data_IF_040493849103
#
_entry.id   IF_040493849103
#
_cell.length_a   1.000
_cell.length_b   1.000
_cell.length_c   1.000
_cell.angle_alpha   90.00
_cell.angle_beta   90.00
_cell.angle_gamma   90.00
#
_symmetry.space_group_name_H-M   'P 1'
#
loop_
_entity.id
_entity.type
_entity.pdbx_description
1 polymer ?
#
# COMPACT_ATOMS: atom_id res chain seq x y z
N UNK A 1 -15.01 -29.04 -14.73
CA UNK A 1 -14.50 -28.34 -15.68
C UNK A 1 -12.91 -27.39 -14.51
N UNK A 2 -13.47 -26.23 -14.22
CA UNK A 2 -12.44 -25.44 -13.82
C UNK A 2 -11.66 -25.88 -12.35
N UNK A 3 -12.48 -26.61 -11.40
CA UNK A 3 -11.85 -27.67 -10.49
C UNK A 3 -10.91 -28.39 -11.02
N UNK A 4 -10.98 -29.72 -11.94
CA UNK A 4 -10.16 -30.11 -12.49
C UNK A 4 -8.46 -29.37 -13.43
N UNK A 5 -9.18 -28.39 -13.62
CA UNK A 5 -8.02 -27.28 -13.94
C UNK A 5 -6.85 -26.80 -12.80
N UNK A 6 -7.54 -26.15 -12.14
CA UNK A 6 -7.21 -25.80 -10.63
C UNK A 6 -5.94 -26.50 -9.96
N UNK A 7 -6.60 -27.79 -9.89
CA UNK A 7 -5.57 -28.96 -8.86
C UNK A 7 -5.13 -29.42 -9.54
N UNK A 8 -4.65 -29.14 -11.20
CA UNK A 8 -3.60 -30.31 -11.60
C UNK A 8 -2.23 -29.77 -11.08
N UNK A 9 -1.81 -30.57 -11.42
CA UNK A 9 -0.23 -30.40 -10.54
C UNK A 9 0.61 -29.67 -11.90
N UNK A 10 1.27 -28.86 -11.35
CA UNK A 10 2.63 -28.29 -12.22
C UNK A 10 3.91 -28.26 -10.87
N UNK A 11 4.92 -28.03 -11.76
CA UNK A 11 6.25 -27.66 -11.32
C UNK A 11 6.30 -26.50 -10.75
N UNK A 12 6.59 -26.62 -9.09
CA UNK A 12 7.05 -25.95 -8.00
C UNK A 12 7.79 -24.74 -8.14
N UNK A 13 8.87 -24.94 -8.71
CA UNK A 13 10.04 -23.98 -9.20
C UNK A 13 10.17 -22.25 -8.78
N UNK A 14 8.80 -22.02 -9.27
CA UNK A 14 8.74 -20.48 -9.38
C UNK A 14 8.68 -20.22 -7.77
N UNK A 15 7.55 -20.60 -7.16
CA UNK A 15 7.31 -20.77 -6.15
C UNK A 15 8.16 -20.85 -5.14
N UNK A 16 9.26 -21.87 -4.83
CA UNK A 16 10.13 -22.07 -4.24
C UNK A 16 10.80 -21.06 -4.12
N UNK A 17 11.97 -20.25 -5.58
CA UNK A 17 12.75 -19.19 -5.82
C UNK A 17 11.91 -17.78 -5.27
N UNK A 18 10.71 -18.03 -5.23
CA UNK A 18 9.54 -16.59 -5.17
C UNK A 18 9.81 -16.87 -3.82
N UNK A 19 9.83 -17.12 -2.94
CA UNK A 19 9.52 -17.74 -1.13
C UNK A 19 11.38 -17.09 -1.47
N UNK A 20 12.26 -17.56 -1.43
CA UNK A 20 13.62 -16.93 -1.01
C UNK A 20 13.88 -15.64 -0.81
N UNK A 21 13.53 -15.46 -2.36
CA UNK A 21 13.39 -13.81 -2.67
C UNK A 21 12.47 -13.06 -1.28
N UNK A 22 11.46 -13.13 -1.24
CA UNK A 22 10.58 -12.68 -0.67
C UNK A 22 10.86 -12.61 0.31
N UNK A 23 11.21 -13.45 0.90
CA UNK A 23 11.83 -13.76 2.18
C UNK A 23 12.99 -12.80 2.72
N UNK A 24 14.11 -12.75 1.81
CA UNK A 24 15.41 -11.65 1.57
C UNK A 24 14.15 -10.38 1.27
N UNK A 25 13.40 -9.86 0.96
CA UNK A 25 13.05 -8.50 0.50
C UNK A 25 12.02 -8.01 1.72
N UNK A 26 11.49 -9.19 2.26
CA UNK A 26 10.73 -8.97 3.78
C UNK A 26 12.06 -8.45 5.21
N UNK A 27 13.01 -9.62 5.12
CA UNK A 27 13.83 -9.01 6.23
C UNK A 27 14.32 -7.86 6.17
N UNK A 28 15.38 -7.62 4.50
CA UNK A 28 15.38 -5.88 4.20
C UNK A 28 14.66 -4.99 4.45
N UNK A 29 13.01 -4.79 4.40
CA UNK A 29 12.04 -4.33 5.09
C UNK A 29 12.39 -3.78 6.18
N UNK A 30 12.16 -4.97 7.02
CA UNK A 30 12.27 -5.01 8.56
C UNK A 30 13.37 -4.56 9.09
N UNK A 31 14.44 -4.86 8.66
CA UNK A 31 16.02 -4.17 9.09
C UNK A 31 16.81 -2.91 8.15
N UNK A 32 16.06 -3.28 7.39
CA UNK A 32 16.10 -1.45 6.60
C UNK A 32 15.19 -0.40 6.99
N UNK A 33 14.32 -0.35 7.98
CA UNK A 33 13.66 0.16 8.76
C UNK A 33 14.65 0.66 9.85
N UNK A 34 15.32 0.01 10.43
CA UNK A 34 16.34 0.38 11.52
C UNK A 34 16.90 0.95 11.18
N UNK A 35 18.16 0.57 9.97
CA UNK A 35 19.21 1.35 9.42
C UNK A 35 18.91 2.60 8.87
N UNK A 36 17.72 2.94 8.25
CA UNK A 36 17.17 4.00 7.38
C UNK A 36 16.59 4.82 8.48
N UNK A 37 16.15 4.62 10.01
CA UNK A 37 15.92 5.63 10.98
C UNK A 37 14.42 6.07 10.97
N UNK A 38 13.95 5.18 9.91
CA UNK A 38 12.30 4.78 9.43
C UNK A 38 11.66 4.78 10.77
N UNK A 39 12.49 3.67 11.43
CA UNK A 39 11.43 3.61 12.85
C UNK A 39 11.25 5.24 13.99
N UNK A 40 12.33 5.48 13.62
CA UNK A 40 12.61 7.06 14.67
C UNK A 40 11.48 7.69 14.45
N UNK A 41 11.86 8.19 12.91
CA UNK A 41 10.53 9.97 12.65
C UNK A 41 9.28 8.74 12.07
N UNK A 42 8.54 7.44 12.53
CA UNK A 42 7.41 7.36 12.06
C UNK A 42 7.07 6.69 13.23
N UNK A 43 7.69 5.82 14.42
CA UNK A 43 6.54 5.57 15.14
C UNK A 43 7.74 6.34 16.68
N UNK A 44 8.02 6.49 16.59
CA UNK A 44 9.14 6.87 17.94
C UNK A 44 8.56 8.23 18.23
N UNK A 45 8.60 9.06 17.03
CA UNK A 45 8.31 10.78 16.94
C UNK A 45 6.87 11.28 17.57
N UNK A 46 6.75 12.12 18.10
CA UNK A 46 5.30 12.51 18.86
C UNK A 46 5.04 11.54 19.95
N UNK A 47 3.92 12.29 20.38
CA UNK A 47 3.31 11.82 22.18
C UNK A 47 2.63 10.35 21.86
N UNK A 48 2.27 9.92 20.56
CA UNK A 48 1.21 9.12 19.93
C UNK A 48 1.54 8.97 18.37
N UNK A 49 0.74 7.57 18.02
CA UNK A 49 0.77 7.41 16.26
C UNK A 49 -0.96 7.42 15.97
N UNK A 50 -1.03 8.09 15.20
CA UNK A 50 -2.42 7.71 14.40
C UNK A 50 -2.59 6.52 14.15
N UNK A 51 -3.29 5.35 14.45
CA UNK A 51 -3.54 4.46 14.37
C UNK A 51 -4.73 4.36 13.46
N UNK A 52 -5.51 3.28 12.67
CA UNK A 52 -6.39 2.49 12.22
C UNK A 52 -7.41 3.15 13.12
N UNK A 53 -8.65 3.83 12.97
CA UNK A 53 -9.81 3.92 13.70
C UNK A 53 -10.38 2.55 14.28
N UNK A 54 -10.60 2.38 15.30
CA UNK A 54 -10.95 0.88 15.89
C UNK A 54 -9.74 0.26 16.43
N UNK A 55 -8.69 0.40 16.82
CA UNK A 55 -7.51 -0.17 17.06
C UNK A 55 -6.38 0.87 18.21
N UNK A 56 -7.18 1.79 18.86
CA UNK A 56 -6.63 3.26 19.39
C UNK A 56 -5.65 2.05 20.73
N UNK A 57 -5.81 0.74 20.28
CA UNK A 57 -4.80 -0.13 21.57
C UNK A 57 -3.40 -0.36 21.25
N UNK A 58 -3.54 -0.35 19.98
CA UNK A 58 -2.12 -0.34 19.38
C UNK A 58 -1.59 0.68 19.34
N UNK A 59 -0.24 1.22 20.29
CA UNK A 59 0.70 2.07 20.26
C UNK A 59 2.12 1.76 19.75
N UNK A 60 2.92 2.21 19.30
CA UNK A 60 4.45 1.59 19.72
C UNK A 60 4.99 1.17 20.82
N UNK A 61 5.67 0.17 20.99
CA UNK A 61 6.02 -0.32 22.83
C UNK A 61 6.95 0.95 22.40
N UNK A 62 7.13 1.41 24.04
CA UNK A 62 8.13 2.45 24.56
C UNK A 62 9.32 1.91 24.65
N UNK A 63 10.23 3.08 24.30
CA UNK A 63 11.81 3.27 24.11
C UNK A 63 12.05 2.21 22.87
N UNK A 64 13.03 1.65 23.55
CA UNK A 64 13.86 0.50 22.24
C UNK A 64 12.74 -0.79 21.55
N UNK A 65 11.62 -0.79 22.53
CA UNK A 65 10.32 -1.47 22.06
C UNK A 65 10.84 -1.97 20.69
N UNK A 66 9.96 -1.00 19.82
CA UNK A 66 10.22 -1.25 18.18
C UNK A 66 11.35 -1.66 17.51
N UNK A 67 12.27 -1.38 18.14
CA UNK A 67 13.73 -1.75 17.67
C UNK A 67 13.87 -3.06 17.65
N UNK A 68 12.99 -3.90 18.82
CA UNK A 68 13.70 -5.51 18.52
C UNK A 68 12.50 -6.32 18.19
N UNK A 69 11.31 -5.33 18.36
CA UNK A 69 10.08 -5.86 17.29
C UNK A 69 10.46 -6.06 16.16
N UNK A 70 11.29 -4.79 15.17
CA UNK A 70 11.87 -5.39 14.11
C UNK A 70 12.71 -5.92 13.87
N UNK A 71 13.95 -5.99 14.75
CA UNK A 71 14.65 -7.50 14.69
C UNK A 71 13.84 -8.50 14.64
N UNK A 72 13.58 -8.58 15.55
CA UNK A 72 12.44 -9.71 15.68
C UNK A 72 11.72 -10.65 14.19
N UNK A 73 10.84 -9.56 13.89
CA UNK A 73 10.38 -9.74 12.34
C UNK A 73 11.44 -9.86 11.52
N UNK A 74 12.04 -9.12 11.28
CA UNK A 74 13.21 -9.33 10.25
C UNK A 74 14.36 -11.21 10.47
N UNK A 75 13.87 -11.47 11.65
CA UNK A 75 14.50 -12.71 11.81
C UNK A 75 13.46 -13.57 11.10
N UNK A 76 12.12 -13.32 11.46
CA UNK A 76 11.15 -14.21 10.63
C UNK A 76 11.02 -14.27 9.37
N UNK A 77 11.44 -12.98 8.59
CA UNK A 77 12.01 -13.09 6.85
C UNK A 77 12.82 -14.06 6.88
N UNK A 78 13.79 -13.99 7.29
CA UNK A 78 14.80 -14.74 7.35
C UNK A 78 14.30 -16.06 7.59
N UNK A 79 13.48 -16.39 8.77
CA UNK A 79 12.64 -18.11 8.50
C UNK A 79 12.13 -18.65 7.19
N UNK A 80 11.72 -17.60 6.81
CA UNK A 80 10.51 -17.64 5.43
C UNK A 80 11.57 -17.70 4.24
N UNK A 81 12.94 -17.15 4.44
CA UNK A 81 13.62 -17.53 2.89
C UNK A 81 13.99 -18.56 2.70
N UNK A 82 14.56 -19.29 4.56
CA UNK A 82 15.39 -20.60 4.43
C UNK A 82 14.28 -21.50 4.61
N UNK A 83 13.05 -20.98 4.29
CA UNK A 83 11.71 -22.34 4.55
C UNK A 83 11.76 -23.06 6.33
N UNK A 84 12.44 -22.28 7.04
CA UNK A 84 12.06 -22.64 8.22
C UNK A 84 11.08 -22.84 8.79
N UNK A 85 10.10 -23.49 9.78
CA UNK A 85 9.01 -23.74 10.09
C UNK A 85 7.96 -22.59 9.19
N UNK A 86 8.21 -22.79 7.79
CA UNK A 86 7.72 -22.13 6.92
C UNK A 86 6.55 -20.86 7.38
N UNK A 87 5.26 -22.36 7.74
CA UNK A 87 3.99 -21.45 7.93
C UNK A 87 3.82 -20.86 9.40
N UNK A 88 4.69 -21.34 10.09
CA UNK A 88 4.36 -20.30 11.45
C UNK A 88 5.38 -19.05 11.38
N UNK A 89 6.70 -19.21 10.57
CA UNK A 89 7.39 -17.64 10.02
C UNK A 89 6.65 -16.53 9.43
N UNK A 90 6.06 -17.20 8.70
CA UNK A 90 5.08 -16.17 7.78
C UNK A 90 3.76 -15.90 8.30
N UNK A 91 3.42 -16.46 9.30
CA UNK A 91 2.33 -16.26 9.95
C UNK A 91 2.40 -15.37 10.70
N UNK A 92 3.58 -15.44 11.57
CA UNK A 92 4.43 -14.46 12.89
C UNK A 92 4.81 -13.35 12.10
N UNK A 93 5.71 -12.99 10.98
CA UNK A 93 5.72 -12.01 10.17
C UNK A 93 4.32 -11.21 9.47
N UNK A 94 3.30 -11.95 9.14
CA UNK A 94 2.25 -11.23 8.95
C UNK A 94 1.71 -10.78 9.99
N UNK A 95 1.66 -11.40 11.22
CA UNK A 95 0.47 -10.42 12.20
C UNK A 95 1.45 -9.46 12.18
N UNK A 96 2.87 -9.17 12.86
CA UNK A 96 3.59 -8.39 12.97
C UNK A 96 3.51 -7.18 12.03
N UNK A 97 3.79 -7.52 10.82
CA UNK A 97 3.62 -6.57 9.84
C UNK A 97 2.40 -5.97 9.82
N UNK A 98 0.91 -6.94 9.82
CA UNK A 98 -0.17 -6.07 10.20
C UNK A 98 -0.71 -4.74 11.41
N UNK A 99 0.28 -5.73 12.85
CA UNK A 99 0.04 -4.57 13.49
C UNK A 99 0.57 -3.40 13.40
N UNK A 100 2.26 -2.78 13.07
CA UNK A 100 2.89 -2.32 12.57
C UNK A 100 1.97 -1.46 11.58
N UNK A 101 1.54 -2.11 10.61
CA UNK A 101 0.77 -1.48 9.34
C UNK A 101 -1.03 -0.51 9.77
N UNK A 102 -1.50 -1.48 11.55
CA UNK A 102 -2.54 -0.99 11.88
C UNK A 102 -2.03 0.40 12.78
N UNK A 103 -0.96 0.57 13.36
CA UNK A 103 -0.64 1.33 14.47
C UNK A 103 -0.51 2.72 13.92
N UNK A 104 -0.18 2.76 13.08
CA UNK A 104 0.16 4.21 12.05
C UNK A 104 -0.34 4.24 10.88
N UNK A 105 -1.38 5.01 10.71
CA UNK A 105 -2.03 5.30 9.74
C UNK A 105 -1.19 6.50 8.70
N UNK A 106 -0.84 7.44 9.48
CA UNK A 106 0.24 8.21 9.28
C UNK A 106 1.05 8.18 7.74
N UNK A 107 1.36 6.94 7.64
CA UNK A 107 2.53 6.02 7.00
C UNK A 107 1.57 5.47 6.08
N UNK A 108 0.60 5.14 5.69
CA UNK A 108 -0.43 4.41 5.01
C UNK A 108 0.52 4.53 3.78
N UNK A 109 0.24 3.30 3.35
CA UNK A 109 1.22 3.11 1.26
C UNK A 109 0.07 1.67 1.06
N UNK A 110 -0.06 1.86 -0.51
CA UNK A 110 -0.87 0.58 -0.99
C UNK A 110 0.47 -0.17 -1.20
N UNK A 111 1.80 -0.21 -1.19
CA UNK A 111 2.77 -1.49 -0.77
C UNK A 111 2.68 -2.28 0.08
N UNK A 112 2.54 -1.48 1.34
CA UNK A 112 2.45 -1.57 2.46
C UNK A 112 0.87 -2.84 3.02
N UNK A 113 0.26 -2.31 2.32
CA UNK A 113 -0.80 -3.14 1.68
C UNK A 113 -1.07 -4.52 1.25
N UNK A 114 -0.86 -4.55 0.19
CA UNK A 114 -0.29 -5.09 -0.58
C UNK A 114 0.82 -6.24 -0.07
N UNK A 115 1.89 -6.24 1.22
CA UNK A 115 2.23 -6.99 1.77
C UNK A 115 1.56 -7.45 2.45
N UNK A 116 0.93 -7.30 3.41
CA UNK A 116 0.24 -7.42 4.37
C UNK A 116 -1.17 -9.11 3.32
N UNK A 117 -1.52 -8.48 2.16
CA UNK A 117 -2.42 -9.71 1.81
C UNK A 117 -1.40 -10.81 1.13
N UNK A 118 0.11 -10.29 0.72
CA UNK A 118 0.82 -11.70 0.09
C UNK A 118 1.31 -12.44 1.15
N UNK A 119 1.22 -11.80 2.60
CA UNK A 119 1.60 -12.49 3.45
C UNK A 119 0.82 -13.49 3.85
N UNK A 120 -0.82 -13.28 3.94
CA UNK A 120 -1.73 -13.63 3.65
C UNK A 120 -2.07 -15.06 2.89
N UNK A 121 -1.74 -14.77 1.63
CA UNK A 121 -1.50 -15.41 0.54
C UNK A 121 -0.54 -16.54 0.72
N UNK A 122 0.69 -16.05 0.99
CA UNK A 122 2.07 -16.92 1.15
C UNK A 122 1.99 -18.10 2.17
N UNK A 123 1.08 -17.52 3.07
CA UNK A 123 0.96 -18.24 4.67
C UNK A 123 -0.22 -19.34 4.11
N UNK A 124 -1.12 -19.70 2.97
CA UNK A 124 -1.61 -20.54 2.39
C UNK A 124 -0.62 -21.66 1.73
N UNK A 125 0.45 -21.22 0.82
CA UNK A 125 0.96 -22.09 -0.30
C UNK A 125 2.03 -22.74 0.31
N UNK A 126 2.14 -23.54 -0.40
CA UNK A 126 3.31 -24.82 -0.10
C UNK A 126 4.80 -24.79 0.02
N UNK A 127 5.39 -23.52 -0.15
CA UNK A 127 6.01 -23.13 -0.53
C UNK A 127 7.70 -23.40 0.11
N UNK A 128 7.38 -23.88 1.29
CA UNK A 128 8.21 -24.94 2.15
C UNK A 128 8.64 -26.56 1.30
N UNK A 129 7.97 -26.99 0.52
CA UNK A 129 8.08 -28.27 -0.01
C UNK A 129 9.07 -28.91 -0.97
N UNK A 130 9.94 -27.77 -1.06
CA UNK A 130 11.62 -28.18 -2.12
C UNK A 130 12.39 -26.57 -1.07
N UNK A 131 13.91 -26.96 -1.19
CA UNK A 131 14.99 -26.26 -0.94
C UNK A 131 14.45 -25.52 0.86
N UNK A 132 14.54 -26.21 1.47
CA UNK A 132 14.02 -25.85 2.96
C UNK A 132 14.33 -26.32 3.88
N UNK A 133 14.45 -25.37 4.92
CA UNK A 133 15.53 -26.48 6.40
C UNK A 133 13.84 -27.42 6.65
N UNK A 134 12.55 -27.27 6.09
CA UNK A 134 11.66 -28.13 6.35
C UNK A 134 11.21 -29.29 6.35
N UNK A 135 11.98 -29.14 4.77
CA UNK A 135 12.63 -30.54 4.21
C UNK A 135 13.58 -30.84 4.48
N UNK A 136 14.90 -30.45 4.48
CA UNK A 136 16.12 -30.70 5.43
C UNK A 136 15.86 -31.44 6.14
N UNK A 137 15.16 -31.25 7.66
CA UNK A 137 14.72 -31.64 8.78
C UNK A 137 13.76 -32.83 8.99
N UNK A 138 12.58 -32.80 7.61
CA UNK A 138 11.45 -33.93 7.53
C UNK A 138 11.59 -33.93 6.29
N UNK A 139 11.84 -34.88 5.40
CA UNK A 139 12.04 -35.49 3.89
C UNK A 139 11.03 -35.98 3.64
N UNK A 140 10.31 -36.27 3.82
CA UNK A 140 8.68 -36.68 3.87
C UNK A 140 7.87 -35.45 3.42
N UNK A 141 8.45 -33.88 3.50
CA UNK A 141 7.69 -32.88 3.23
C UNK A 141 8.37 -32.85 1.83
N UNK A 142 8.71 -33.05 1.37
CA UNK A 142 9.60 -33.04 -0.16
C UNK A 142 8.43 -32.85 -1.19
N UNK A 143 8.23 -32.20 -1.90
CA UNK A 143 7.39 -32.28 -3.06
C UNK A 143 8.22 -31.39 -4.57
N UNK A 144 8.14 -31.98 -5.47
CA UNK A 144 9.06 -30.97 -6.73
C UNK A 144 7.39 -30.76 -7.45
N UNK A 145 6.44 -30.69 -7.18
CA UNK A 145 4.62 -29.87 -7.95
C UNK A 145 3.98 -29.48 -6.69
N UNK A 146 3.59 -28.36 -7.38
CA UNK A 146 2.27 -27.84 -6.62
C UNK A 146 0.74 -27.88 -7.67
N UNK A 147 -0.21 -27.71 -7.12
CA UNK A 147 -1.22 -27.20 -7.81
C UNK A 147 -1.40 -26.42 -8.21
N UNK A 148 -1.89 -25.70 -9.67
CA UNK A 148 -2.03 -24.82 -10.51
C UNK A 148 -2.69 -23.64 -10.08
N UNK A 149 -3.40 -23.48 -8.89
CA UNK A 149 -3.78 -22.60 -8.36
C UNK A 149 -3.15 -21.27 -7.76
N UNK A 150 -1.81 -22.41 -7.19
CA UNK A 150 -1.25 -21.32 -6.36
C UNK A 150 -0.48 -20.24 -7.05
N UNK A 151 0.10 -20.34 -8.73
CA UNK A 151 0.42 -19.22 -9.05
C UNK A 151 -0.54 -18.86 -9.47
N UNK A 152 -1.84 -18.96 -9.58
CA UNK A 152 -3.09 -18.47 -10.49
C UNK A 152 -3.14 -17.12 -9.87
N UNK A 153 -3.64 -17.58 -8.35
CA UNK A 153 -4.23 -16.96 -7.10
C UNK A 153 -2.78 -15.27 -7.21
N UNK A 154 -1.82 -15.88 -7.07
CA UNK A 154 -0.61 -14.64 -7.19
C UNK A 154 -0.61 -13.30 -8.31
N UNK A 155 -0.93 -14.18 -9.71
CA UNK A 155 -1.30 -13.41 -10.55
C UNK A 155 -2.24 -12.53 -11.38
N UNK A 156 -3.56 -13.66 -10.18
CA UNK A 156 -4.85 -12.48 -10.13
C UNK A 156 -4.32 -11.19 -9.33
N UNK A 157 -4.38 -11.95 -7.99
CA UNK A 157 -3.97 -10.13 -7.14
C UNK A 157 -3.20 -9.10 -7.50
N UNK A 158 -2.50 -9.50 -8.73
CA UNK A 158 -1.32 -9.04 -8.94
C UNK A 158 -2.31 -8.25 -10.13
N UNK A 159 -2.79 -8.59 -11.00
CA UNK A 159 -4.13 -8.08 -12.15
C UNK A 159 -4.59 -7.05 -11.41
N UNK A 160 -5.77 -7.38 -10.67
CA UNK A 160 -6.40 -6.91 -9.51
C UNK A 160 -5.37 -5.13 -9.86
N UNK A 161 -4.54 -5.49 -8.57
CA UNK A 161 -3.69 -4.04 -8.13
C UNK A 161 -3.45 -3.16 -9.57
N UNK A 162 -2.70 -3.86 -10.68
CA UNK A 162 -2.26 -3.51 -11.93
C UNK A 162 -3.63 -2.49 -12.57
N UNK A 163 -4.29 -3.25 -12.80
CA UNK A 163 -6.13 -2.89 -13.44
C UNK A 163 -5.91 -1.82 -12.90
N UNK A 164 -6.43 -1.54 -11.06
CA UNK A 164 -6.79 -0.41 -10.53
C UNK A 164 -5.77 0.47 -10.61
N UNK A 165 -4.77 0.46 -10.60
CA UNK A 165 -3.47 1.42 -10.96
C UNK A 165 -3.46 2.06 -12.55
N UNK A 166 -4.14 1.48 -13.73
CA UNK A 166 -4.11 1.98 -14.39
C UNK A 166 -5.26 3.07 -14.32
N UNK A 167 -6.54 2.38 -14.12
CA UNK A 167 -7.95 3.09 -14.07
C UNK A 167 -7.50 4.25 -13.39
N UNK A 168 -7.02 3.86 -11.92
CA UNK A 168 -7.04 4.61 -11.71
C UNK A 168 -6.26 6.42 -11.88
N UNK A 169 -5.15 6.06 -12.92
CA UNK A 169 -4.45 6.92 -13.58
C UNK A 169 -5.27 7.57 -15.09
N UNK A 170 -6.57 7.06 -15.41
CA UNK A 170 -7.44 7.77 -15.96
C UNK A 170 -8.39 8.74 -15.40
N UNK A 171 -7.78 9.63 -14.98
CA UNK A 171 -8.17 10.90 -13.92
C UNK A 171 -7.71 11.89 -14.77
N UNK A 172 -7.99 12.83 -14.96
CA UNK A 172 -7.72 14.56 -15.92
C UNK A 172 -6.33 14.70 -15.64
N UNK A 173 -5.99 14.54 -14.35
CA UNK A 173 -4.00 15.39 -13.98
C UNK A 173 -3.29 14.56 -14.52
N UNK A 174 -3.87 13.46 -14.67
CA UNK A 174 -2.66 12.02 -15.56
C UNK A 174 -3.26 12.44 -17.01
N UNK A 175 -3.68 12.31 -17.40
CA UNK A 175 -4.52 12.90 -18.99
C UNK A 175 -3.59 13.50 -19.64
N UNK A 176 -3.22 14.86 -18.71
CA UNK A 176 -2.78 16.60 -19.19
C UNK A 176 -1.27 15.99 -18.53
N UNK A 177 -0.89 15.30 -18.28
CA UNK A 177 0.35 15.01 -17.78
C UNK A 177 1.44 16.26 -16.29
N UNK A 178 -0.15 16.72 -15.77
CA UNK A 178 -0.26 17.33 -14.45
C UNK A 178 0.35 17.12 -13.50
N UNK A 179 -0.05 16.21 -13.08
CA UNK A 179 0.33 15.49 -11.85
C UNK A 179 2.09 14.35 -12.11
N UNK A 180 2.22 14.35 -13.21
CA UNK A 180 3.56 13.67 -13.55
C UNK A 180 4.29 15.04 -13.39
N UNK A 181 4.10 16.25 -14.34
CA UNK A 181 4.99 17.30 -14.23
C UNK A 181 5.31 17.84 -12.21
N UNK A 182 4.21 17.45 -11.29
CA UNK A 182 4.23 17.85 -10.04
C UNK A 182 5.01 16.44 -9.21
N UNK A 183 4.72 15.69 -9.92
CA UNK A 183 5.81 14.56 -9.08
C UNK A 183 7.30 14.73 -9.52
N UNK A 184 7.65 14.75 -11.03
CA UNK A 184 8.76 15.09 -11.28
C UNK A 184 9.41 16.65 -10.90
N UNK A 185 9.11 17.79 -10.37
CA UNK A 185 9.01 18.63 -9.75
C UNK A 185 10.06 18.98 -8.31
N UNK A 186 9.31 17.60 -7.75
CA UNK A 186 10.21 17.29 -6.23
C UNK A 186 11.34 16.71 -6.59
N UNK A 187 12.32 16.41 -8.05
CA UNK A 187 13.24 15.90 -7.89
C UNK A 187 14.09 16.50 -8.79
N UNK A 188 13.20 17.70 -9.14
CA UNK A 188 14.68 18.41 -10.23
C UNK A 188 15.79 18.98 -9.57
N UNK A 189 16.44 18.87 -8.74
CA UNK A 189 17.42 18.55 -7.63
C UNK A 189 18.54 17.44 -7.67
N UNK A 190 17.94 16.54 -8.14
CA UNK A 190 18.36 15.00 -8.47
C UNK A 190 19.69 15.06 -9.59
N UNK A 191 21.25 14.89 -8.98
CA UNK A 191 22.23 15.55 -9.65
C UNK A 191 22.48 14.58 -11.09
N UNK A 192 21.96 13.82 -11.22
CA UNK A 192 22.42 13.09 -12.67
C UNK A 192 21.06 13.01 -13.87
N UNK A 193 20.18 13.36 -13.44
CA UNK A 193 18.49 13.52 -14.41
C UNK A 193 17.66 14.13 -13.65
N UNK A 194 18.30 15.35 -12.59
CA UNK A 194 16.90 16.32 -12.49
C UNK A 194 16.24 16.95 -13.43
N UNK A 195 17.15 18.01 -14.39
CA UNK A 195 16.92 18.91 -15.42
C UNK A 195 16.00 17.71 -16.92
N UNK A 196 16.65 16.70 -17.45
CA UNK A 196 16.18 15.81 -17.91
C UNK A 196 14.37 15.21 -17.26
N UNK A 197 14.63 15.05 -15.88
CA UNK A 197 12.62 14.67 -15.53
C UNK A 197 12.21 16.15 -15.58
N UNK A 198 12.41 17.13 -15.85
CA UNK A 198 11.50 18.77 -15.98
C UNK A 198 10.91 18.84 -17.19
N UNK A 199 11.71 18.19 -18.63
CA UNK A 199 11.04 17.91 -19.79
C UNK A 199 9.80 17.93 -20.11
N UNK A 200 8.91 18.44 -20.82
CA UNK A 200 7.76 18.58 -21.01
C UNK A 200 7.16 16.91 -21.39
N UNK A 201 8.02 16.45 -22.72
CA UNK A 201 7.68 15.28 -23.35
C UNK A 201 8.17 14.10 -22.32
N UNK A 202 8.77 14.24 -21.39
CA UNK A 202 9.44 13.64 -20.28
C UNK A 202 8.06 13.25 -19.56
N UNK A 203 7.18 14.34 -18.80
CA UNK A 203 6.70 14.68 -18.24
C UNK A 203 5.79 13.02 -19.00
N UNK A 204 4.59 13.94 -20.15
CA UNK A 204 3.93 13.14 -21.32
C UNK A 204 4.13 11.60 -21.20
N UNK A 205 5.77 11.37 -21.69
CA UNK A 205 6.03 9.70 -21.73
C UNK A 205 5.75 9.17 -20.45
N UNK A 206 6.03 9.57 -19.35
CA UNK A 206 5.71 9.32 -17.42
C UNK A 206 4.60 9.00 -17.39
N UNK A 207 3.39 9.49 -17.87
CA UNK A 207 2.30 9.70 -17.89
C UNK A 207 1.27 8.55 -18.55
N UNK A 208 1.89 8.60 -19.86
CA UNK A 208 1.19 7.60 -21.09
C UNK A 208 1.66 6.18 -20.69
N UNK A 209 2.89 6.03 -20.82
CA UNK A 209 4.02 4.65 -19.93
C UNK A 209 3.18 4.51 -19.04
N UNK A 210 3.08 5.41 -17.85
CA UNK A 210 2.67 4.56 -17.01
C UNK A 210 1.28 3.95 -16.48
N UNK A 211 0.27 5.01 -17.48
CA UNK A 211 -1.28 4.33 -18.21
C UNK A 211 -1.47 3.35 -18.56
N UNK A 212 -0.38 2.90 -19.73
CA UNK A 212 -0.54 1.96 -20.65
C UNK A 212 0.39 0.52 -19.81
N UNK A 213 1.48 0.92 -19.14
CA UNK A 213 2.08 -0.20 -18.39
C UNK A 213 1.74 -0.58 -17.18
N UNK A 214 0.79 0.33 -16.30
CA UNK A 214 -0.48 -1.07 -15.59
C UNK A 214 -1.30 -1.93 -15.79
N UNK A 215 -1.98 -1.03 -17.33
CA UNK A 215 -2.95 -1.67 -18.12
C UNK A 215 -2.72 -3.00 -18.23
N UNK A 216 -1.19 -3.06 -19.28
CA UNK A 216 -1.06 -4.05 -20.50
C UNK A 216 -0.10 -5.53 -19.82
N UNK A 217 0.90 -4.90 -18.80
CA UNK A 217 1.89 -5.29 -18.24
C UNK A 217 1.52 -6.98 -18.18
N UNK A 218 0.44 -7.24 -16.90
CA UNK A 218 -0.13 -8.28 -16.92
C UNK A 218 -0.51 -9.52 -18.01
N UNK A 219 -1.60 -9.13 -18.89
CA UNK A 219 -1.56 -9.48 -20.12
C UNK A 219 -0.48 -10.22 -20.83
N UNK A 220 0.57 -8.80 -21.03
CA UNK A 220 1.46 -8.89 -21.82
C UNK A 220 2.92 -9.73 -21.82
N UNK A 221 2.44 -10.35 -19.93
CA UNK A 221 3.63 -11.43 -19.83
C UNK A 221 2.62 -12.45 -19.18
N UNK A 222 1.43 -13.16 -19.53
CA UNK A 222 0.55 -13.93 -19.88
C UNK A 222 0.83 -14.57 -21.50
N UNK A 223 0.71 -13.59 -22.06
CA UNK A 223 0.99 -13.63 -23.51
C UNK A 223 2.20 -14.16 -24.05
N UNK A 224 2.44 -15.44 -24.55
CA UNK A 224 3.98 -15.87 -24.61
C UNK A 224 4.61 -15.05 -25.70
N UNK A 225 3.95 -14.31 -27.05
CA UNK A 225 4.75 -13.91 -27.72
C UNK A 225 5.39 -12.59 -26.99
N UNK A 226 4.69 -11.67 -26.21
CA UNK A 226 4.84 -10.82 -25.68
C UNK A 226 6.11 -10.90 -24.29
N UNK A 227 5.67 -12.01 -23.74
CA UNK A 227 6.35 -11.96 -22.83
C UNK A 227 7.54 -11.66 -22.79
N UNK A 228 8.86 -11.56 -23.32
CA UNK A 228 9.99 -11.05 -23.12
C UNK A 228 10.31 -9.92 -23.26
N UNK A 229 9.44 -9.66 -24.41
CA UNK A 229 9.49 -8.00 -24.47
C UNK A 229 8.98 -7.24 -23.30
N UNK A 230 8.03 -7.56 -22.76
CA UNK A 230 6.87 -7.49 -21.05
C UNK A 230 8.04 -7.37 -19.74
N UNK A 231 9.00 -8.34 -19.88
CA UNK A 231 10.26 -8.69 -18.67
C UNK A 231 11.02 -7.43 -19.03
N UNK A 232 11.23 -7.24 -19.95
CA UNK A 232 12.56 -6.10 -19.91
C UNK A 232 12.06 -4.73 -20.11
N UNK A 233 10.71 -4.42 -20.14
CA UNK A 233 9.76 -3.58 -20.43
C UNK A 233 9.78 -3.33 -18.37
N UNK A 234 9.39 -4.73 -17.66
CA UNK A 234 9.41 -4.51 -16.38
C UNK A 234 10.51 -3.78 -15.68
N UNK A 235 11.51 -4.88 -16.46
CA UNK A 235 13.03 -4.37 -15.46
C UNK A 235 13.00 -2.57 -15.58
N UNK A 236 13.03 -2.07 -16.76
CA UNK A 236 13.25 -0.87 -16.47
C UNK A 236 12.49 0.23 -16.10
N UNK A 237 10.99 -0.37 -15.81
CA UNK A 237 10.00 0.58 -15.20
C UNK A 237 10.21 0.19 -13.88
N UNK A 238 10.30 -0.42 -13.41
CA UNK A 238 10.16 -0.64 -11.62
C UNK A 238 11.84 -0.62 -11.46
N UNK A 239 12.73 -0.56 -12.39
CA UNK A 239 14.05 0.13 -11.49
C UNK A 239 14.01 1.60 -12.06
N UNK A 240 13.17 2.14 -12.81
CA UNK A 240 12.73 3.74 -13.01
C UNK A 240 11.88 4.03 -11.52
N UNK A 241 11.19 3.29 -11.17
CA UNK A 241 10.65 3.55 -10.22
C UNK A 241 11.27 3.54 -8.78
N UNK A 242 12.21 2.87 -8.95
CA UNK A 242 12.85 2.69 -7.46
C UNK A 242 13.94 4.00 -7.26
N UNK A 243 14.54 4.26 -8.41
CA UNK A 243 15.14 5.34 -8.63
C UNK A 243 15.09 6.36 -8.49
N UNK A 244 13.42 6.59 -8.95
CA UNK A 244 13.32 8.24 -9.22
C UNK A 244 11.66 8.48 -7.55
N UNK A 245 11.52 7.19 -7.53
CA UNK A 245 10.51 7.53 -6.11
C UNK A 245 10.74 6.67 -5.23
N UNK A 246 11.47 5.85 -4.70
CA UNK A 246 11.98 5.49 -3.38
C UNK A 246 11.12 4.49 -2.90
N UNK A 247 9.96 4.06 -3.50
CA UNK A 247 9.04 3.28 -3.25
C UNK A 247 8.94 1.48 -2.33
N UNK A 248 10.50 1.77 -1.56
CA UNK A 248 10.84 0.54 -0.97
C UNK A 248 11.31 -0.59 -1.70
N UNK A 249 11.03 -1.78 -1.12
CA UNK A 249 11.21 -3.30 -1.59
C UNK A 249 10.04 -3.05 -2.80
N UNK A 250 9.47 -2.70 -3.47
CA UNK A 250 8.08 -3.41 -4.07
C UNK A 250 8.67 -2.89 -5.47
N UNK A 251 9.35 -2.38 -6.05
CA UNK A 251 9.76 -2.65 -7.99
C UNK A 251 10.75 -4.01 -7.33
N UNK A 252 11.51 -4.41 -6.70
CA UNK A 252 12.12 -5.31 -6.71
C UNK A 252 11.30 -6.83 -6.53
N UNK A 253 10.13 -6.53 -5.39
CA UNK A 253 9.11 -7.63 -4.93
C UNK A 253 8.36 -7.72 -6.57
N UNK A 254 8.05 -6.91 -7.36
CA UNK A 254 7.39 -6.69 -8.37
C UNK A 254 8.59 -7.74 -9.53
N UNK A 255 9.38 -7.39 -9.83
CA UNK A 255 10.14 -8.55 -10.79
C UNK A 255 10.09 -9.79 -10.24
N UNK A 256 10.30 -10.08 -8.77
CA UNK A 256 10.10 -11.30 -8.26
C UNK A 256 8.74 -12.21 -8.68
N UNK A 257 7.74 -11.29 -8.84
CA UNK A 257 6.43 -12.22 -9.38
C UNK A 257 6.49 -12.67 -10.83
N UNK A 258 7.71 -12.04 -11.38
CA UNK A 258 7.88 -12.35 -12.78
C UNK A 258 7.92 -13.78 -13.14
N UNK A 259 8.90 -14.57 -12.31
CA UNK A 259 9.11 -15.91 -12.13
C UNK A 259 7.44 -16.65 -12.53
N UNK A 260 6.71 -16.24 -12.05
CA UNK A 260 5.42 -16.78 -12.18
C UNK A 260 5.08 -16.89 -13.71
N UNK A 261 5.50 -15.98 -14.58
CA UNK A 261 5.14 -15.84 -16.11
C UNK A 261 5.57 -16.94 -17.05
N UNK A 262 7.19 -17.22 -16.56
CA UNK A 262 8.39 -17.82 -17.27
C UNK A 262 7.82 -19.34 -17.32
N UNK A 263 8.34 -20.29 -18.00
CA UNK A 263 8.25 -22.17 -18.00
C UNK A 263 9.17 -22.30 -16.90
N UNK A 264 8.59 -23.16 -15.86
CA UNK A 264 8.91 -23.87 -14.79
C UNK A 264 10.56 -24.08 -15.22
N UNK A 265 10.86 -25.20 -16.51
CA UNK A 265 12.07 -25.28 -16.94
C UNK A 265 13.19 -23.95 -16.86
N UNK A 266 12.65 -22.53 -17.15
CA UNK A 266 13.72 -22.01 -17.29
C UNK A 266 13.80 -21.34 -16.05
N UNK A 267 13.08 -21.54 -15.44
CA UNK A 267 13.12 -20.85 -13.53
C UNK A 267 14.44 -21.86 -12.96
N UNK A 268 14.15 -23.19 -13.09
CA UNK A 268 14.43 -23.92 -12.40
C UNK A 268 16.06 -24.27 -12.94
N UNK A 269 15.99 -23.93 -14.36
CA UNK A 269 17.75 -24.28 -15.24
C UNK A 269 18.43 -22.60 -14.65
N UNK A 270 18.03 -21.97 -14.20
CA UNK A 270 18.39 -20.60 -13.65
C UNK A 270 18.99 -20.79 -12.05
N UNK A 271 18.05 -20.78 -11.46
CA UNK A 271 17.80 -20.79 -10.05
C UNK A 271 18.28 -22.08 -9.38
N UNK A 272 17.17 -23.01 -9.64
CA UNK A 272 17.67 -24.74 -9.19
C UNK A 272 18.31 -25.47 -9.85
N UNK A 273 19.40 -25.49 -10.15
CA UNK A 273 20.26 -26.40 -10.85
C UNK A 273 20.10 -27.88 -10.24
N UNK A 274 19.90 -28.78 -11.27
CA UNK A 274 19.88 -29.92 -10.46
C UNK A 274 18.31 -30.43 -9.45
N UNK A 275 17.49 -29.87 -9.24
CA UNK A 275 16.37 -30.17 -9.30
C UNK A 275 15.58 -30.51 -10.37
N UNK A 276 14.85 -32.41 -9.77
CA UNK A 276 14.00 -32.25 -11.31
C UNK A 276 12.81 -31.71 -11.86
N UNK A 277 12.84 -31.92 -12.83
CA UNK A 277 11.60 -30.79 -13.66
C UNK A 277 10.68 -31.53 -13.60
N UNK A 278 8.93 -31.71 -12.85
CA UNK A 278 7.78 -31.92 -12.65
C UNK A 278 7.42 -32.15 -13.80
N UNK A 279 6.96 -33.57 -14.65
CA UNK A 279 6.49 -33.60 -16.07
C UNK A 279 5.13 -33.94 -16.02
N UNK A 280 4.78 -34.62 -15.03
CA UNK A 280 3.24 -35.14 -14.65
C UNK A 280 2.13 -34.32 -14.85
N UNK A 281 0.73 -34.82 -14.79
CA UNK A 281 -0.44 -34.48 -15.11
C UNK A 281 -1.26 -34.58 -14.50
N UNK A 282 -0.89 -35.04 -13.38
CA UNK A 282 -2.00 -35.48 -12.06
C UNK A 282 -2.79 -34.31 -11.72
N UNK A 283 -4.30 -35.05 -11.21
CA UNK A 283 -4.80 -34.04 -10.81
C UNK A 283 -5.32 -34.20 -8.76
N UNK A 284 -4.62 -33.74 -8.43
CA UNK A 284 -4.70 -34.20 -6.88
C UNK A 284 -5.59 -33.32 -5.86
N UNK A 285 -6.83 -33.43 -5.64
CA UNK A 285 -8.07 -32.61 -4.65
C UNK A 285 -7.71 -33.07 -3.67
N UNK A 286 -7.24 -31.87 -2.66
CA UNK A 286 -7.25 -32.30 -1.22
C UNK A 286 -8.95 -32.79 -0.72
N UNK A 287 -9.15 -33.14 0.60
CA UNK A 287 -10.71 -33.21 0.79
C UNK A 287 -10.97 -31.94 1.61
N UNK A 288 -10.18 -30.92 1.70
CA UNK A 288 -10.56 -29.46 2.14
C UNK A 288 -10.49 -28.59 1.01
N UNK A 289 -10.91 -28.78 -0.66
CA UNK A 289 -10.65 -28.05 -1.82
C UNK A 289 -11.73 -27.10 -1.82
N UNK A 290 -13.21 -27.56 -1.04
CA UNK A 290 -14.40 -26.53 -1.12
C UNK A 290 -13.75 -25.21 -0.39
N UNK A 291 -13.93 -25.56 1.01
CA UNK A 291 -13.23 -24.00 1.43
C UNK A 291 -12.13 -23.52 1.05
N UNK A 292 -10.97 -24.00 0.34
CA UNK A 292 -9.75 -23.09 -0.06
C UNK A 292 -10.68 -22.37 -1.27
N UNK A 293 -11.71 -23.08 -1.88
CA UNK A 293 -12.59 -22.38 -3.20
C UNK A 293 -13.13 -21.23 -2.88
N UNK A 294 -14.23 -21.25 -1.67
CA UNK A 294 -15.22 -20.23 -0.82
C UNK A 294 -14.08 -19.22 -0.44
N UNK A 295 -12.84 -19.42 0.09
CA UNK A 295 -12.26 -18.60 1.25
C UNK A 295 -11.28 -17.12 0.41
N UNK A 296 -11.24 -17.97 -1.03
CA UNK A 296 -9.99 -16.93 -1.95
C UNK A 296 -11.67 -16.47 -3.45
N UNK A 297 -12.54 -17.25 -2.87
CA UNK A 297 -13.67 -16.61 -4.22
C UNK A 297 -13.98 -15.40 -3.24
N UNK A 298 -14.48 -15.39 -1.52
CA UNK A 298 -14.74 -14.08 -0.93
C UNK A 298 -13.77 -13.25 -1.15
N UNK A 299 -12.41 -13.73 -1.16
CA UNK A 299 -11.47 -12.69 -1.19
C UNK A 299 -10.91 -11.81 -2.06
N UNK A 300 -11.58 -12.83 -3.42
CA UNK A 300 -11.32 -11.55 -4.53
C UNK A 300 -12.39 -10.89 -4.76
N UNK A 301 -13.76 -11.24 -4.12
CA UNK A 301 -14.75 -10.71 -4.25
C UNK A 301 -14.55 -9.29 -3.61
N UNK A 302 -14.41 -9.37 -2.24
CA UNK A 302 -13.72 -8.05 -1.69
C UNK A 302 -12.19 -6.84 -2.23
N UNK A 303 -11.39 -7.91 -2.68
CA UNK A 303 -10.69 -7.34 -3.99
C UNK A 303 -10.96 -6.46 -4.63
N UNK A 304 -11.79 -6.82 -5.02
CA UNK A 304 -12.39 -6.09 -6.58
C UNK A 304 -13.61 -5.25 -5.71
N UNK A 305 -14.61 -5.36 -5.25
CA UNK A 305 -15.40 -4.37 -4.52
C UNK A 305 -14.90 -3.50 -3.65
N UNK A 306 -14.02 -4.02 -2.40
CA UNK A 306 -13.61 -3.15 -1.54
C UNK A 306 -12.75 -1.54 -2.24
N UNK A 307 -11.90 -1.78 -3.87
CA UNK A 307 -11.37 -0.41 -4.31
C UNK A 307 -12.50 0.49 -4.67
N UNK A 308 -13.87 0.09 -5.70
CA UNK A 308 -14.82 0.53 -6.14
C UNK A 308 -15.96 1.67 -5.57
N UNK A 309 -15.50 1.11 -4.15
CA UNK A 309 -16.99 1.28 -3.34
C UNK A 309 -16.72 3.25 -3.17
N UNK A 310 -15.52 4.01 -3.37
CA UNK A 310 -15.58 5.51 -3.62
C UNK A 310 -16.34 5.73 -4.58
N UNK A 311 -16.94 4.92 -5.43
CA UNK A 311 -17.96 5.70 -6.39
C UNK A 311 -19.26 5.59 -5.78
N UNK A 312 -19.41 4.93 -4.79
CA UNK A 312 -20.80 5.20 -3.92
C UNK A 312 -20.60 5.96 -2.87
N UNK A 313 -19.74 6.23 -2.20
CA UNK A 313 -19.84 7.80 -1.30
C UNK A 313 -19.64 8.98 -1.83
N UNK A 314 -20.29 9.67 -1.42
CA UNK A 314 -20.84 11.10 -1.86
C UNK A 314 -19.77 11.77 -1.88
N UNK A 315 -19.38 12.50 -2.73
CA UNK A 315 -18.43 13.29 -3.60
C UNK A 315 -16.56 12.87 -3.70
N UNK A 316 -15.83 13.85 -4.20
CA UNK A 316 -14.73 13.53 -4.66
C UNK A 316 -13.70 12.90 -3.81
N UNK A 317 -13.40 11.34 -3.67
CA UNK A 317 -12.10 10.83 -3.27
C UNK A 317 -11.27 11.35 -2.89
N UNK A 318 -10.66 11.94 -3.68
CA UNK A 318 -9.55 12.96 -3.80
C UNK A 318 -9.35 14.04 -2.80
N UNK A 319 -11.04 14.58 -2.46
CA UNK A 319 -11.09 15.49 -1.64
C UNK A 319 -11.02 14.82 -0.21
N UNK A 320 -12.57 14.41 -0.52
CA UNK A 320 -13.07 13.65 1.00
C UNK A 320 -11.91 12.65 1.75
N UNK A 321 -11.05 12.14 0.89
CA UNK A 321 -10.30 10.77 1.36
C UNK A 321 -11.76 9.35 2.10
N UNK A 322 -12.55 9.46 1.89
CA UNK A 322 -13.91 8.71 2.13
C UNK A 322 -13.88 7.49 0.96
N UNK A 323 -13.13 5.90 1.05
CA UNK A 323 -12.68 5.31 0.53
C UNK A 323 -11.49 5.30 0.06
N UNK A 324 -10.77 5.86 0.14
CA UNK A 324 -9.22 5.93 -0.76
C UNK A 324 -8.48 5.30 -0.03
N UNK A 325 -8.26 4.91 1.36
CA UNK A 325 -7.57 3.60 1.27
C UNK A 325 -7.84 2.37 0.88
N UNK A 326 -6.82 1.39 1.10
CA UNK A 326 -7.32 -0.38 0.17
C UNK A 326 -7.96 -0.39 -0.94
N UNK A 327 -7.74 1.01 -2.02
CA UNK A 327 -8.57 0.63 -3.15
C UNK A 327 -7.28 1.08 -4.51
N UNK A 328 -6.02 0.71 -4.08
CA UNK A 328 -5.16 0.54 -5.15
C UNK A 328 -4.83 2.37 -6.05
N UNK A 329 -5.50 2.80 -5.09
CA UNK A 329 -5.37 4.32 -5.71
C UNK A 329 -3.92 4.87 -5.96
N UNK A 330 -3.00 4.58 -6.48
CA UNK A 330 -1.50 5.19 -6.52
C UNK A 330 -1.81 6.64 -6.78
N UNK A 331 -0.62 7.38 -6.33
CA UNK A 331 0.32 8.94 -7.04
C UNK A 331 -0.80 9.63 -8.27
N UNK A 332 -2.21 9.44 -7.29
CA UNK A 332 -3.06 10.83 -7.40
C UNK A 332 -3.10 11.93 -7.47
N UNK A 333 -2.73 12.25 -6.16
CA UNK A 333 -2.80 13.64 -5.45
C UNK A 333 -1.64 13.84 -4.71
N UNK A 334 -1.16 15.19 -4.72
CA UNK A 334 -0.59 15.92 -3.47
C UNK A 334 -1.81 16.68 -2.96
N UNK A 335 -1.70 16.75 -1.42
CA UNK A 335 -2.35 17.82 -0.97
C UNK A 335 -1.57 18.67 0.35
N UNK A 336 -1.75 19.92 0.44
CA UNK A 336 -1.08 20.84 0.88
C UNK A 336 -2.50 21.26 2.06
N UNK A 337 -1.85 21.62 3.60
CA UNK A 337 -3.18 22.16 3.86
C UNK A 337 -2.71 23.29 5.22
N UNK A 338 -3.52 24.02 5.48
CA UNK A 338 -3.56 24.72 6.65
C UNK A 338 -4.44 24.74 8.24
N UNK A 339 -4.42 24.46 9.12
CA UNK A 339 -5.08 23.58 10.22
C UNK A 339 -4.91 24.27 11.22
N UNK A 340 -5.85 25.02 12.05
CA UNK A 340 -6.01 25.56 13.28
C UNK A 340 -7.17 24.92 14.23
N UNK A 341 -7.29 24.60 15.23
CA UNK A 341 -7.85 24.14 16.50
C UNK A 341 -8.77 25.47 17.56
N UNK A 342 -10.01 26.37 17.53
CA UNK A 342 -10.32 26.40 18.77
C UNK A 342 -10.86 25.62 19.38
N UNK A 343 -10.69 25.47 21.32
CA UNK A 343 -10.93 24.81 22.29
C UNK A 343 -11.87 25.37 22.89
N UNK A 344 -12.52 25.14 23.30
CA UNK A 344 -13.78 26.26 23.95
C UNK A 344 -13.98 25.25 25.46
N UNK A 345 -13.93 25.32 26.58
CA UNK A 345 -14.41 24.87 27.70
C UNK A 345 -15.79 25.02 27.78
N UNK A 346 -16.56 24.08 28.03
CA UNK A 346 -18.13 24.23 27.89
C UNK A 346 -18.92 24.75 28.83
N UNK A 347 -18.18 25.34 30.27
CA UNK A 347 -18.61 25.02 32.08
C UNK A 347 -18.42 26.69 31.68
N UNK A 348 -16.78 26.97 31.02
CA UNK A 348 -16.63 28.71 31.22
C UNK A 348 -16.90 29.57 29.94
N UNK A 349 -17.33 28.75 28.71
CA UNK A 349 -17.17 29.32 27.73
C UNK A 349 -15.63 30.17 27.21
N UNK A 350 -14.72 30.32 27.98
CA UNK A 350 -13.31 30.33 27.39
C UNK A 350 -12.62 29.45 26.81
N UNK A 351 -11.88 30.11 25.65
CA UNK A 351 -10.76 29.49 24.82
C UNK A 351 -9.49 28.99 25.79
N UNK A 352 -9.62 27.90 25.48
CA UNK A 352 -8.31 27.40 26.46
C UNK A 352 -6.84 27.49 25.13
N UNK A 353 -6.35 27.83 25.58
CA UNK A 353 -4.25 27.86 25.06
C UNK A 353 -4.29 26.32 24.57
N UNK A 354 -4.08 26.16 23.17
CA UNK A 354 -3.81 24.62 22.68
C UNK A 354 -2.91 24.86 21.58
N UNK A 355 -1.77 24.36 21.69
CA UNK A 355 -0.58 24.23 20.92
C UNK A 355 -0.15 22.74 20.21
N UNK A 356 -0.91 22.15 19.14
CA UNK A 356 -0.88 20.46 18.16
C UNK A 356 0.20 20.42 18.16
N UNK A 357 1.31 21.35 17.73
CA UNK A 357 2.47 21.18 17.79
C UNK A 357 3.41 20.52 17.90
N UNK A 358 3.12 20.78 19.68
CA UNK A 358 3.92 20.47 20.63
C UNK A 358 3.85 18.57 20.59
N UNK A 359 2.64 18.26 20.42
CA UNK A 359 1.89 16.80 20.60
C UNK A 359 2.47 15.68 19.06
N UNK A 360 3.05 16.54 17.99
CA UNK A 360 2.55 16.20 16.85
C UNK A 360 4.17 15.85 15.65
N UNK A 361 4.35 15.09 15.63
CA UNK A 361 5.56 15.02 15.04
C UNK A 361 5.44 15.46 13.55
N UNK A 362 6.57 16.46 13.09
CA UNK A 362 6.16 17.16 11.94
C UNK A 362 5.37 16.03 10.74
N UNK A 363 6.14 15.09 10.42
CA UNK A 363 5.27 14.47 9.89
C UNK A 363 3.66 14.17 9.86
N UNK A 364 3.25 14.04 11.18
CA UNK A 364 1.76 14.23 11.51
C UNK A 364 1.22 15.29 11.48
N UNK A 365 2.10 16.62 11.82
CA UNK A 365 1.25 17.93 11.45
C UNK A 365 0.51 18.13 9.84
N UNK A 366 1.54 17.69 9.21
CA UNK A 366 0.74 17.60 7.78
C UNK A 366 -0.13 16.88 7.27
N UNK A 367 0.03 16.19 7.74
CA UNK A 367 -1.34 14.37 7.75
C UNK A 367 -2.69 14.84 8.21
N UNK A 368 -2.53 15.74 9.87
CA UNK A 368 -3.71 16.02 9.99
C UNK A 368 -3.92 17.32 9.76
N UNK A 369 -3.12 18.75 9.01
CA UNK A 369 -3.26 19.58 8.02
C UNK A 369 -4.71 19.32 6.73
N UNK A 370 -4.63 17.89 6.43
CA UNK A 370 -5.30 17.05 4.97
C UNK A 370 -5.90 16.23 4.97
N UNK A 371 -6.62 15.82 5.94
CA UNK A 371 -7.12 14.38 6.20
C UNK A 371 -8.04 14.18 6.87
N UNK A 372 -9.12 14.48 6.64
CA UNK A 372 -10.65 13.99 7.46
C UNK A 372 -10.59 13.32 8.52
N UNK A 373 -10.76 12.16 8.48
CA UNK A 373 -9.88 11.15 9.29
C UNK A 373 -8.84 11.15 10.39
N UNK A 374 -8.01 12.29 10.18
CA UNK A 374 -6.84 12.49 11.34
C UNK A 374 -7.43 13.83 11.62
N UNK A 375 -8.30 14.36 11.63
CA UNK A 375 -8.50 15.85 12.13
C UNK A 375 -9.46 15.40 12.82
N UNK A 376 -10.60 14.36 12.70
CA UNK A 376 -11.36 13.81 13.56
C UNK A 376 -10.49 13.16 14.92
N UNK A 377 -10.09 11.82 14.54
CA UNK A 377 -9.39 11.08 15.44
C UNK A 377 -8.59 12.12 16.81
N UNK A 378 -7.91 13.66 15.86
CA UNK A 378 -7.10 13.94 16.46
C UNK A 378 -8.28 15.13 17.55
N UNK A 379 -9.04 15.15 17.25
CA UNK A 379 -10.07 16.13 18.21
C UNK A 379 -10.84 14.97 19.09
N UNK A 380 -10.62 13.60 18.96
CA UNK A 380 -11.32 13.21 20.06
C UNK A 380 -9.58 12.37 21.24
N UNK A 381 -8.99 12.80 20.77
CA UNK A 381 -7.36 12.67 21.44
C UNK A 381 -7.31 13.93 22.62
N UNK A 382 -7.87 14.99 21.89
CA UNK A 382 -7.74 16.43 22.24
C UNK A 382 -8.85 16.33 23.34
N UNK A 383 -10.21 16.34 23.53
CA UNK A 383 -11.14 15.77 24.13
C UNK A 383 -10.81 14.89 25.26
N UNK A 384 -9.97 13.80 25.20
CA UNK A 384 -9.84 13.17 26.33
C UNK A 384 -8.74 13.60 27.27
N UNK A 385 -7.82 14.27 26.24
CA UNK A 385 -6.84 14.61 27.25
C UNK A 385 -7.31 16.28 28.13
N UNK A 386 -8.60 16.85 28.09
CA UNK A 386 -8.95 18.26 28.83
C UNK A 386 -9.85 17.37 29.30
N UNK A 387 -10.64 16.26 28.90
CA UNK A 387 -11.14 15.11 30.33
C UNK A 387 -10.56 14.55 31.43
N UNK A 388 -9.31 14.28 31.00
CA UNK A 388 -8.18 14.04 32.35
C UNK A 388 -7.88 15.08 33.11
N UNK A 389 -7.62 16.06 32.72
CA UNK A 389 -7.97 17.51 33.68
C UNK A 389 -9.19 18.15 34.08
N UNK A 390 -10.09 17.08 33.75
CA UNK A 390 -11.93 17.83 34.20
C UNK A 390 -12.17 18.88 33.81
N UNK A 391 -11.73 19.31 32.32
CA UNK A 391 -12.38 19.97 31.40
C UNK A 391 -13.45 19.44 30.75
N UNK A 392 -14.54 19.89 30.40
CA UNK A 392 -15.30 18.96 29.00
C UNK A 392 -15.51 20.30 27.77
N UNK A 393 -14.54 19.99 26.98
CA UNK A 393 -14.32 21.22 25.70
C UNK A 393 -15.06 20.95 24.64
N UNK A 394 -15.25 21.73 23.80
CA UNK A 394 -15.86 21.68 22.60
C UNK A 394 -15.34 21.98 21.72
N UNK A 395 -14.73 21.56 20.70
CA UNK A 395 -13.52 21.83 19.54
C UNK A 395 -14.18 22.25 17.98
N UNK A 396 -13.81 23.09 17.50
CA UNK A 396 -13.65 23.96 16.39
C UNK A 396 -12.74 23.69 15.52
N UNK A 397 -12.62 23.83 14.23
CA UNK A 397 -11.36 23.25 13.15
C UNK A 397 -11.90 24.23 12.07
N UNK A 398 -10.88 25.34 12.17
CA UNK A 398 -10.14 25.54 10.57
C UNK A 398 -9.54 24.90 9.78
N UNK A 399 -10.09 24.19 8.75
CA UNK A 399 -8.90 23.58 8.10
C UNK A 399 -9.15 24.12 6.60
N UNK A 400 -8.07 24.55 5.86
CA UNK A 400 -8.04 24.64 4.79
C UNK A 400 -7.43 23.81 3.92
N UNK A 401 -7.25 23.49 2.51
CA UNK A 401 -6.44 22.41 1.91
C UNK A 401 -6.83 22.60 0.47
N UNK A 402 -5.26 21.94 -0.32
CA UNK A 402 -5.03 22.18 -1.62
C UNK A 402 -4.87 20.82 -2.26
N UNK A 403 -5.52 20.73 -3.33
CA UNK A 403 -5.01 18.98 -4.16
C UNK A 403 -4.71 19.25 -5.30
N UNK A 404 -3.90 18.89 -5.30
CA UNK A 404 -2.67 19.15 -6.67
C UNK A 404 -2.51 20.16 -6.91
N UNK A 405 -2.43 21.02 -7.79
CA UNK A 405 -2.67 22.88 -8.30
C UNK A 405 -3.46 23.33 -8.34
N UNK A 406 -4.93 22.73 -7.33
CA UNK A 406 -5.89 23.94 -7.21
C UNK A 406 -5.75 24.87 -5.54
N UNK A 407 -6.53 25.85 -5.45
CA UNK A 407 -6.68 26.77 -4.56
C UNK A 407 -7.08 26.25 -3.58
N UNK A 408 -6.53 27.13 -2.49
CA UNK A 408 -7.29 26.55 -0.99
C UNK A 408 -8.61 26.71 -0.87
N UNK A 409 -9.30 25.65 -0.56
CA UNK A 409 -10.67 25.31 0.17
C UNK A 409 -11.13 24.83 1.51
N UNK A 410 -11.93 25.70 2.29
CA UNK A 410 -12.47 24.94 2.98
C UNK A 410 -12.77 23.06 3.18
N UNK A 411 -12.42 22.41 4.26
CA UNK A 411 -12.52 21.15 3.99
C UNK A 411 -13.38 20.59 5.22
N UNK A 412 -13.43 21.14 6.45
CA UNK A 412 -14.61 20.70 7.66
C UNK A 412 -15.20 22.07 7.55
N UNK A 413 -16.34 21.73 8.19
CA UNK A 413 -17.07 23.28 8.27
C UNK A 413 -17.13 23.61 10.01
N UNK A 414 -16.54 24.52 9.47
CA UNK A 414 -15.85 25.18 11.31
C UNK A 414 -16.81 25.44 11.96
N UNK A 415 -18.09 25.31 11.67
CA UNK A 415 -19.23 25.74 12.95
C UNK A 415 -19.62 24.14 13.72
N UNK A 416 -18.87 22.81 13.36
CA UNK A 416 -19.38 21.59 13.83
C UNK A 416 -18.11 21.72 15.06
N UNK A 417 -18.71 20.97 16.20
CA UNK A 417 -17.86 20.80 17.29
C UNK A 417 -17.81 19.00 17.06
N UNK A 418 -16.34 19.49 16.67
CA UNK A 418 -15.86 18.09 16.45
C UNK A 418 -15.13 17.21 17.31
N UNK A 419 -15.59 17.46 18.89
CA UNK A 419 -15.16 16.66 19.68
C UNK A 419 -16.73 16.24 19.99
N UNK A 420 -18.14 16.39 19.31
CA UNK A 420 -19.04 16.26 19.57
C UNK A 420 -19.61 15.03 18.26
N UNK A 421 -19.05 15.39 17.24
CA UNK A 421 -19.03 14.33 16.28
C UNK A 421 -18.53 13.16 16.05
N UNK A 422 -19.56 12.13 15.42
CA UNK A 422 -19.42 11.13 15.14
C UNK A 422 -18.48 11.01 13.58
N UNK A 423 -17.95 9.74 13.64
CA UNK A 423 -17.04 9.66 12.22
C UNK A 423 -18.23 7.64 11.50
N UNK A 424 -18.73 8.42 10.65
CA UNK A 424 -19.47 7.00 9.49
C UNK A 424 -17.72 6.41 9.13
N UNK A 425 -17.65 5.43 9.22
CA UNK A 425 -16.55 4.40 8.74
C UNK A 425 -16.81 4.00 7.02
N UNK A 426 -18.47 4.12 6.41
CA UNK A 426 -18.78 3.50 5.63
C UNK A 426 -19.62 4.64 4.82
N UNK A 427 -19.84 5.24 4.92
CA UNK A 427 -20.59 6.65 4.38
C UNK A 427 -20.11 7.86 4.67
N UNK A 428 -20.21 8.73 3.67
CA UNK A 428 -19.77 10.26 3.62
C UNK A 428 -20.22 11.04 5.06
N UNK A 429 -19.63 11.86 5.59
CA UNK A 429 -19.32 12.44 6.77
C UNK A 429 -19.62 13.82 6.48
N UNK A 430 -20.66 14.24 6.53
CA UNK A 430 -21.25 15.92 6.21
C UNK A 430 -20.57 16.88 7.07
N UNK A 431 -19.95 16.89 7.82
CA UNK A 431 -19.02 17.85 8.26
C UNK A 431 -17.78 18.00 7.95
N UNK A 432 -17.86 16.94 6.36
CA UNK A 432 -16.74 17.49 5.28
C UNK A 432 -17.49 18.05 4.45
N UNK A 433 -16.90 19.42 3.85
CA UNK A 433 -17.28 20.60 2.88
C UNK A 433 -17.55 19.67 1.76
N UNK A 434 -18.37 20.44 0.89
CA UNK A 434 -18.92 19.42 -0.91
C UNK A 434 -17.21 20.08 -1.33
N UNK A 435 -16.61 19.23 -2.45
CA UNK A 435 -15.33 19.55 -3.35
C UNK A 435 -15.64 20.51 -4.49
N UNK A 436 -14.90 21.32 -4.14
CA UNK A 436 -14.72 22.38 -5.25
C UNK A 436 -13.85 22.14 -6.69
N UNK A 437 -13.63 20.50 -6.68
CA UNK A 437 -12.94 20.40 -7.91
C UNK A 437 -13.14 20.19 -9.23
N UNK A 438 -14.61 19.97 -9.25
CA UNK A 438 -15.21 20.00 -10.47
C UNK A 438 -15.66 21.49 -10.77
N UNK A 439 -15.79 22.13 -10.28
CA UNK A 439 -16.08 23.44 -10.33
C UNK A 439 -14.28 24.55 -10.81
N UNK A 440 -13.92 23.82 -10.62
CA UNK A 440 -12.06 24.74 -10.58
C UNK A 440 -11.43 24.83 -12.21
N UNK A 441 -11.57 25.54 -12.75
CA UNK A 441 -10.92 25.86 -14.22
C UNK A 441 -9.48 25.68 -14.05
N UNK A 442 -8.75 24.56 -13.77
CA UNK A 442 -7.26 24.11 -13.68
C UNK A 442 -6.73 24.83 -14.95
N UNK A 443 -5.68 25.57 -14.84
CA UNK A 443 -4.58 26.14 -15.83
C UNK A 443 -3.85 24.77 -16.22
N UNK A 444 -3.87 23.97 -17.17
CA UNK A 444 -3.21 22.89 -17.79
C UNK A 444 -1.38 23.30 -17.59
N UNK A 445 -0.94 22.79 -16.89
CA UNK A 445 0.88 22.93 -16.83
C UNK A 445 1.48 23.55 -18.67
N UNK A 446 0.58 22.64 -19.21
CA UNK A 446 1.09 23.49 -20.59
C UNK A 446 0.14 23.99 -21.92
N UNK A 447 -0.74 24.67 -21.15
CA UNK A 447 -1.56 25.71 -21.79
C UNK A 447 -1.09 26.88 -22.72
N UNK A 448 -0.93 26.74 -24.05
CA UNK A 448 -0.55 27.79 -24.60
C UNK A 448 -0.97 29.26 -24.12
N UNK A 449 0.44 29.64 -24.20
CA UNK A 449 0.04 31.61 -23.59
C UNK A 449 -1.12 32.20 -24.63
N UNK A 450 -2.25 32.56 -23.76
CA UNK A 450 -2.89 33.26 -24.99
C UNK A 450 -4.76 32.93 -24.55
N UNK A 451 -4.74 31.31 -24.23
CA UNK A 451 -6.14 31.22 -23.84
C UNK A 451 -6.70 31.57 -22.60
N UNK A 452 -7.05 32.44 -21.60
CA UNK A 452 -7.33 32.59 -20.66
C UNK A 452 -9.59 32.46 -20.28
#
# INVERSE_FOLDING_TARGET
MLERWLYKRVDNSALIVFRAIFGFLITAEAWGAIATGWIKHTLLEGDFTFNFIGFDFLQPLPGDGMYYYYGLMGLFGVFVMLGFKYRFSVIAYGLMWTCVYLMQKSSYNNHYYLLMLLLGIMACLPAHRYLSLDVKFNPKLKKISMPRWVYIIIIAQLWIVYTYASIAKIYPDWLDASMAAQLMAARKDYWLVGDFLQQNWVHWSIAYVGILFDGLIIPALLFKPTRKVAFFISIFFHLFNSFIFHIGIFPYMSLAFTLFFFPAETVRNIFLKGKELYSGNEIIKPKTYKPIVALFGLYFVIQIALPLRHWIIKDDVLWTEEGHRLSWRMMLRSKGGRISFKVIDKKTGLEQSFNYRKMLSRKQQRVVATKPDVIWQFCQRIKEDFAKEGKEVAIYVNCKIKVNDSDFHTLIDPKVDMAAASWDYFWHNEWILPSPLHNEKRKPPYAPEGLQ
#
